data_IF_321655726802
#
_entry.id   IF_321655726802
#
_cell.length_a   1.000
_cell.length_b   1.000
_cell.length_c   1.000
_cell.angle_alpha   90.00
_cell.angle_beta   90.00
_cell.angle_gamma   90.00
#
_symmetry.space_group_name_H-M   'P 1'
#
loop_
_entity.id
_entity.type
_entity.pdbx_description
1 polymer ?
#
# COMPACT_ATOMS: atom_id res chain seq x y z
N UNK A 1 2.47 -11.74 2.91
CA UNK A 1 3.45 -11.07 3.12
C UNK A 1 3.08 -10.64 1.49
N UNK A 2 3.07 -9.02 1.07
CA UNK A 2 2.47 -8.11 0.26
C UNK A 2 3.38 -8.28 -1.02
N UNK A 3 2.56 -8.82 -2.14
CA UNK A 3 3.52 -9.14 -2.82
C UNK A 3 2.71 -7.71 -4.30
N UNK A 4 3.64 -8.00 -4.93
CA UNK A 4 3.52 -6.45 -6.01
C UNK A 4 2.20 -6.46 -6.83
N UNK A 5 1.83 -7.90 -7.11
CA UNK A 5 0.25 -8.26 -7.83
C UNK A 5 -0.58 -7.41 -6.82
N UNK A 6 -0.25 -7.53 -5.52
CA UNK A 6 -1.17 -7.07 -4.42
C UNK A 6 -1.53 -5.58 -4.58
N UNK A 7 -0.28 -4.71 -4.60
CA UNK A 7 -0.09 -3.56 -4.58
C UNK A 7 -0.14 -2.54 -6.27
N UNK A 8 -0.37 -3.48 -7.19
CA UNK A 8 -0.98 -3.25 -8.55
C UNK A 8 -2.87 -3.13 -8.26
N UNK A 9 -3.01 -4.89 -7.57
CA UNK A 9 -4.52 -4.43 -7.32
C UNK A 9 -4.89 -3.68 -6.48
N UNK A 10 -4.26 -3.02 -5.55
CA UNK A 10 -5.11 -1.42 -4.68
C UNK A 10 -4.80 -0.93 -5.15
N UNK A 11 -4.15 -0.81 -6.15
CA UNK A 11 -3.68 0.74 -7.27
C UNK A 11 -5.33 0.64 -8.07
N UNK A 12 -5.25 -0.08 -8.83
CA UNK A 12 -6.61 -0.81 -9.78
C UNK A 12 -8.05 0.30 -9.20
N UNK A 13 -8.10 -0.31 -7.88
CA UNK A 13 -9.02 0.27 -7.35
C UNK A 13 -8.75 1.70 -6.42
N UNK A 14 -7.74 2.28 -6.68
CA UNK A 14 -7.88 3.32 -5.99
C UNK A 14 -8.27 3.49 -4.16
N UNK A 15 -7.13 2.17 -3.48
CA UNK A 15 -7.84 2.11 -2.20
C UNK A 15 -9.42 1.83 -1.79
N UNK A 16 -10.04 1.38 -2.87
CA UNK A 16 -11.33 1.42 -2.00
C UNK A 16 -11.74 0.14 -2.07
N UNK A 17 -11.88 -0.72 -0.91
CA UNK A 17 -12.38 -1.84 -0.37
C UNK A 17 -13.55 -2.35 -0.94
N UNK A 18 -14.31 -1.63 -0.72
CA UNK A 18 -15.83 -1.32 -1.36
C UNK A 18 -16.04 -1.77 -2.43
N UNK A 19 -15.31 -1.18 -3.55
CA UNK A 19 -15.24 -1.35 -4.79
C UNK A 19 -14.91 -2.51 -5.28
N UNK A 20 -13.52 -3.02 -4.56
CA UNK A 20 -12.95 -4.09 -4.74
C UNK A 20 -13.74 -5.68 -3.71
N UNK A 21 -14.42 -5.10 -3.15
CA UNK A 21 -15.09 -5.77 -2.58
C UNK A 21 -16.66 -6.68 -3.28
N UNK A 22 -17.07 -5.66 -3.65
CA UNK A 22 -18.70 -5.57 -4.53
C UNK A 22 -17.93 -5.69 -5.99
N UNK A 23 -16.93 -5.26 -6.76
CA UNK A 23 -16.89 -5.67 -8.14
C UNK A 23 -16.00 -6.91 -8.73
N UNK A 24 -15.12 -6.91 -7.85
CA UNK A 24 -13.83 -7.80 -8.44
C UNK A 24 -14.02 -9.18 -8.54
N UNK A 25 -13.59 -9.30 -9.53
CA UNK A 25 -13.61 -10.80 -10.54
C UNK A 25 -13.02 -11.62 -9.55
N UNK A 26 -13.11 -13.24 -9.85
CA UNK A 26 -12.98 -14.16 -8.76
C UNK A 26 -11.52 -14.00 -8.65
N UNK A 27 -10.70 -14.50 -10.02
CA UNK A 27 -9.00 -14.30 -10.26
C UNK A 27 -9.12 -12.83 -9.56
N UNK A 28 -9.59 -11.72 -9.49
CA UNK A 28 -8.78 -10.46 -8.43
C UNK A 28 -9.02 -10.77 -6.75
N UNK A 29 -10.46 -11.42 -6.70
CA UNK A 29 -10.75 -11.71 -5.11
C UNK A 29 -9.69 -13.08 -5.07
N UNK A 30 -8.92 -13.77 -5.56
CA UNK A 30 -7.84 -14.48 -5.03
C UNK A 30 -6.46 -13.90 -5.42
N UNK A 31 -5.98 -13.45 -5.46
CA UNK A 31 -4.77 -11.95 -5.22
C UNK A 31 -4.44 -11.87 -3.65
N UNK A 32 -5.59 -11.03 -3.19
CA UNK A 32 -5.47 -11.01 -1.45
C UNK A 32 -6.55 -11.37 -0.76
N UNK A 33 -6.37 -11.12 0.50
CA UNK A 33 -7.64 -11.07 1.51
C UNK A 33 -8.39 -9.20 1.79
N UNK A 34 -8.87 -9.02 2.69
CA UNK A 34 -9.27 -7.86 3.54
C UNK A 34 -8.39 -7.74 3.88
N UNK A 35 -7.74 -8.65 4.95
CA UNK A 35 -6.23 -8.38 5.79
C UNK A 35 -5.23 -7.77 5.10
N UNK A 36 -5.01 -8.61 4.32
CA UNK A 36 -3.68 -7.98 3.37
C UNK A 36 -3.82 -6.25 2.97
N UNK A 37 -4.86 -6.23 2.00
CA UNK A 37 -5.86 -4.71 1.81
C UNK A 37 -5.61 -3.79 3.10
N UNK A 38 -6.29 -3.92 4.06
CA UNK A 38 -6.16 -2.81 5.25
C UNK A 38 -4.57 -3.03 5.94
N UNK A 39 -3.34 -4.15 5.32
CA UNK A 39 -2.21 -3.73 5.76
C UNK A 39 -1.42 -3.02 5.11
N UNK A 40 -1.96 -3.09 3.45
CA UNK A 40 -1.55 -1.88 2.40
C UNK A 40 -1.90 -0.94 2.48
N UNK A 41 -3.36 -0.27 3.19
CA UNK A 41 -3.64 0.98 3.51
C UNK A 41 -3.29 1.52 4.82
N UNK A 42 -3.00 0.66 5.54
CA UNK A 42 -1.85 1.68 6.73
C UNK A 42 -0.83 1.89 6.51
N UNK A 43 0.18 1.00 5.56
CA UNK A 43 1.34 1.31 5.03
C UNK A 43 1.19 2.61 3.88
N UNK A 44 0.50 2.86 3.34
CA UNK A 44 0.02 3.78 2.79
C UNK A 44 -0.33 5.44 3.27
N UNK A 45 -0.92 4.77 4.57
CA UNK A 45 -1.18 6.26 5.01
C UNK A 45 -0.14 6.61 6.35
N UNK A 46 0.72 5.66 6.90
CA UNK A 46 1.33 5.49 7.75
C UNK A 46 2.90 6.46 7.04
N UNK A 47 3.05 6.44 5.67
CA UNK A 47 4.17 6.80 4.58
C UNK A 47 4.08 7.72 4.19
N UNK A 48 2.56 8.13 4.09
CA UNK A 48 2.07 9.28 3.88
C UNK A 48 2.53 10.30 4.77
N UNK A 49 2.20 9.97 5.92
CA UNK A 49 2.72 11.07 6.90
C UNK A 49 4.21 11.11 7.01
N UNK A 50 4.96 10.28 7.06
CA UNK A 50 6.36 10.14 6.66
C UNK A 50 7.26 10.98 5.86
N UNK A 51 6.21 11.02 5.13
CA UNK A 51 6.60 11.72 3.57
C UNK A 51 6.25 12.95 3.30
N UNK A 52 5.27 13.69 4.75
CA UNK A 52 5.04 14.62 4.86
C UNK A 52 5.48 15.62 6.02
N UNK A 53 6.71 15.08 6.51
CA UNK A 53 7.30 15.05 7.72
C UNK A 53 6.59 15.26 8.89
N UNK A 54 5.12 14.42 8.85
CA UNK A 54 4.73 14.84 9.97
C UNK A 54 4.73 13.62 10.81
N UNK A 55 5.93 12.61 10.97
CA UNK A 55 6.03 11.81 11.78
C UNK A 55 7.36 11.65 12.50
N UNK A 56 8.02 11.36 13.82
CA UNK A 56 9.23 11.37 14.08
C UNK A 56 10.31 10.67 13.34
N UNK A 57 11.23 10.68 13.43
CA UNK A 57 12.55 9.76 12.58
C UNK A 57 12.18 8.42 13.47
N UNK A 58 12.25 8.33 14.62
CA UNK A 58 12.09 6.78 15.55
C UNK A 58 10.81 5.90 14.80
N UNK A 59 9.62 6.79 14.38
CA UNK A 59 8.50 6.45 13.75
C UNK A 59 8.70 5.77 12.18
N UNK A 60 9.61 6.79 11.59
CA UNK A 60 9.43 6.45 10.29
C UNK A 60 10.65 5.53 10.08
N UNK A 61 11.88 4.93 11.01
CA UNK A 61 12.73 3.91 10.97
C UNK A 61 12.05 2.72 11.65
N UNK A 62 10.85 2.70 12.63
CA UNK A 62 10.02 1.39 12.96
C UNK A 62 8.79 1.45 11.18
N UNK A 63 8.53 2.24 10.88
CA UNK A 63 7.84 2.31 9.75
C UNK A 63 8.37 1.03 8.41
N UNK A 64 9.77 1.88 8.47
CA UNK A 64 10.68 1.38 7.42
C UNK A 64 10.91 0.09 7.25
N UNK A 65 10.99 -0.77 8.55
CA UNK A 65 11.57 -2.18 9.33
C UNK A 65 9.85 -3.12 8.78
N UNK A 66 9.26 -2.54 9.14
CA UNK A 66 7.75 -3.18 9.30
C UNK A 66 7.24 -3.34 8.06
N UNK A 67 7.51 -2.20 6.92
CA UNK A 67 7.56 -2.43 5.54
C UNK A 67 8.02 -3.53 5.13
N UNK A 68 9.33 -3.48 4.88
CA UNK A 68 10.26 -4.18 4.55
C UNK A 68 10.44 -5.69 5.31
N UNK A 69 9.86 -6.23 5.96
CA UNK A 69 9.29 -7.72 7.17
C UNK A 69 7.96 -7.80 6.01
N UNK A 70 7.07 -6.96 6.04
CA UNK A 70 5.96 -7.34 5.31
C UNK A 70 5.37 -7.37 3.99
N UNK A 71 6.61 -7.30 3.28
CA UNK A 71 6.56 -7.42 1.48
C UNK A 71 7.68 -8.39 0.72
N UNK A 72 7.20 -9.12 -0.43
CA UNK A 72 7.96 -9.99 -0.86
C UNK A 72 9.45 -10.26 -1.40
N UNK A 73 9.32 -8.75 -1.89
CA UNK A 73 10.52 -8.20 -2.84
C UNK A 73 10.93 -6.55 -2.66
N UNK A 74 12.05 -6.05 -2.91
CA UNK A 74 12.34 -4.80 -3.21
C UNK A 74 11.22 -4.13 -4.58
N UNK A 75 10.52 -4.69 -5.10
CA UNK A 75 9.73 -4.26 -6.49
C UNK A 75 8.65 -4.18 -5.93
N UNK A 76 7.56 -5.20 -4.48
CA UNK A 76 6.80 -4.78 -3.83
C UNK A 76 6.89 -3.37 -3.17
N UNK A 77 7.81 -3.21 -2.45
CA UNK A 77 8.21 -2.14 -1.59
C UNK A 77 8.32 -0.89 -2.29
N UNK A 78 9.03 -0.44 -4.06
CA UNK A 78 8.74 -0.10 -4.41
C UNK A 78 7.25 0.46 -4.82
N UNK A 79 6.87 -0.56 -5.33
CA UNK A 79 5.53 -0.47 -6.14
C UNK A 79 4.50 0.45 -4.51
N UNK A 80 4.87 -0.39 -3.11
CA UNK A 80 3.67 0.32 -2.13
C UNK A 80 4.27 1.71 -1.78
N UNK A 81 5.41 2.29 -2.15
CA UNK A 81 5.82 3.74 -1.80
C UNK A 81 5.15 4.50 -2.71
N UNK A 82 5.27 4.00 -4.17
CA UNK A 82 4.77 4.78 -5.13
C UNK A 82 3.22 5.31 -5.24
N UNK A 83 2.41 4.59 -4.71
CA UNK A 83 0.99 4.74 -4.44
C UNK A 83 0.94 6.60 -3.71
N UNK A 84 1.82 6.41 -2.63
CA UNK A 84 1.83 8.23 -1.74
C UNK A 84 2.26 8.91 -3.05
N UNK A 85 3.00 8.56 -3.94
CA UNK A 85 4.16 9.62 -4.29
C UNK A 85 3.37 10.20 -5.96
N UNK A 86 2.79 9.11 -6.55
CA UNK A 86 1.89 9.52 -7.39
C UNK A 86 0.70 10.20 -7.08
N UNK A 87 -0.01 9.72 -5.77
CA UNK A 87 -1.40 10.54 -5.45
C UNK A 87 -1.13 12.41 -5.52
N UNK A 88 0.15 12.55 -4.93
CA UNK A 88 0.39 13.91 -4.76
C UNK A 88 0.95 14.80 -6.37
N UNK A 89 1.23 14.31 -7.05
CA UNK A 89 1.38 14.58 -8.39
C UNK A 89 0.08 14.90 -9.59
N UNK A 90 -1.04 14.92 -8.79
CA UNK A 90 -2.01 15.01 -9.22
C UNK A 90 -2.70 16.19 -8.94
N UNK A 91 -2.35 16.89 -7.84
CA UNK A 91 -2.68 17.96 -6.91
C UNK A 91 -1.87 19.73 -7.06
N UNK A 92 -1.95 19.48 -8.59
CA UNK A 92 -0.86 20.99 -8.47
C UNK A 92 -1.56 21.29 -10.31
#
# INVERSE_FOLDING_TARGET
>A
MITLEMVELYKKYGGDIDGWARTAVSNEKSVMSDADWYEIDAFVHEYGLVKSGLASARYAEKLHHRMSAAVSDEDALQGLKSLVEESRQGAL
#
